data_IF_256616370585
#
_entry.id   IF_256616370585
#
_cell.length_a   1.000
_cell.length_b   1.000
_cell.length_c   1.000
_cell.angle_alpha   90.00
_cell.angle_beta   90.00
_cell.angle_gamma   90.00
#
_symmetry.space_group_name_H-M   'P 1'
#
loop_
_entity.id
_entity.type
_entity.pdbx_description
1 polymer ?
#
# COMPACT_ATOMS: atom_id res chain seq x y z
N UNK A 1 20.05 -6.07 -11.77
CA UNK A 1 18.89 -5.12 -11.09
C UNK A 1 18.58 -4.64 -9.86
N UNK A 2 17.98 -3.51 -10.00
CA UNK A 2 17.91 -2.86 -8.66
C UNK A 2 16.02 -3.74 -7.83
N UNK A 3 16.14 -4.15 -6.77
CA UNK A 3 15.12 -4.47 -6.21
C UNK A 3 13.65 -3.18 -6.87
N UNK A 4 12.71 -3.90 -6.87
CA UNK A 4 11.48 -3.65 -6.56
C UNK A 4 11.08 -2.78 -5.89
N UNK A 5 10.55 -1.67 -5.90
CA UNK A 5 10.21 -0.91 -4.69
C UNK A 5 9.02 -0.44 -4.66
N UNK A 6 8.55 -0.47 -3.69
CA UNK A 6 6.97 -0.11 -3.38
C UNK A 6 6.38 0.38 -1.71
N UNK A 7 5.88 1.54 -2.29
CA UNK A 7 5.20 2.39 -1.00
C UNK A 7 4.25 1.62 -0.39
N UNK A 8 4.14 0.89 0.64
CA UNK A 8 2.79 1.03 1.67
C UNK A 8 2.24 1.82 2.42
N UNK A 9 0.84 2.37 2.00
CA UNK A 9 0.24 3.65 2.38
C UNK A 9 -0.71 3.06 3.62
N UNK A 10 -0.80 3.37 5.06
CA UNK A 10 -1.54 3.17 5.63
C UNK A 10 -2.70 4.37 6.68
N UNK A 11 -3.46 4.17 6.63
CA UNK A 11 -4.41 5.22 7.69
C UNK A 11 -4.06 5.03 9.33
N UNK A 12 -4.40 6.49 9.98
CA UNK A 12 -3.79 6.72 11.19
C UNK A 12 -4.99 6.47 12.43
N UNK A 13 -4.74 5.20 12.87
CA UNK A 13 -5.30 4.91 14.21
C UNK A 13 -6.25 5.14 14.96
N UNK A 14 -7.62 5.47 14.23
CA UNK A 14 -9.18 5.74 14.54
C UNK A 14 -10.20 4.82 14.11
N UNK A 15 -9.96 4.05 13.38
CA UNK A 15 -10.63 2.95 13.18
C UNK A 15 -10.19 1.45 13.49
N UNK A 16 -11.07 0.66 13.51
CA UNK A 16 -10.70 -1.04 14.14
C UNK A 16 -9.34 -1.41 13.85
N UNK A 17 -8.86 -1.27 14.69
CA UNK A 17 -7.63 -1.40 14.43
C UNK A 17 -6.39 -2.85 14.05
N UNK A 18 -7.60 -4.01 14.86
CA UNK A 18 -7.02 -5.07 14.33
C UNK A 18 -7.74 -5.76 12.74
N UNK A 19 -8.44 -4.71 12.36
CA UNK A 19 -8.71 -5.78 10.68
C UNK A 19 -7.59 -4.95 9.73
N UNK A 20 -7.24 -3.85 9.84
CA UNK A 20 -6.17 -2.69 8.82
C UNK A 20 -4.96 -4.04 9.22
N UNK A 21 -5.00 -3.65 10.19
CA UNK A 21 -3.27 -4.66 11.18
C UNK A 21 -3.23 -5.64 10.51
N UNK A 22 -4.09 -6.80 10.46
CA UNK A 22 -4.23 -7.86 9.54
C UNK A 22 -3.70 -8.07 8.15
N UNK A 23 -4.52 -7.53 7.83
CA UNK A 23 -4.60 -7.06 6.16
C UNK A 23 -3.14 -6.37 5.95
N UNK A 24 -2.27 -5.09 6.53
CA UNK A 24 -1.13 -4.68 6.60
C UNK A 24 -0.11 -5.51 6.49
N UNK A 25 -0.32 -6.43 7.75
CA UNK A 25 0.85 -7.42 8.43
C UNK A 25 0.50 -8.96 6.64
N UNK A 26 -0.35 -8.76 6.31
CA UNK A 26 -0.13 -10.00 5.33
C UNK A 26 0.47 -9.21 4.50
N UNK A 27 -0.08 -8.37 3.35
CA UNK A 27 0.39 -7.61 2.11
C UNK A 27 2.05 -7.17 2.78
N UNK A 28 2.58 -6.92 4.02
CA UNK A 28 3.48 -6.43 4.15
C UNK A 28 4.68 -7.51 3.49
N UNK A 29 4.52 -9.01 4.22
CA UNK A 29 4.97 -9.88 4.47
C UNK A 29 4.77 -10.52 2.88
N UNK A 30 3.64 -10.95 2.20
CA UNK A 30 3.31 -10.78 0.84
C UNK A 30 4.41 -10.34 -0.15
N UNK A 31 4.68 -9.27 0.31
CA UNK A 31 5.78 -8.25 -0.64
C UNK A 31 7.22 -8.54 0.11
N UNK A 32 7.42 -8.39 0.76
CA UNK A 32 8.97 -8.46 1.24
C UNK A 32 9.65 -9.85 1.35
N UNK A 33 8.66 -10.99 1.65
CA UNK A 33 8.90 -12.52 1.25
C UNK A 33 9.54 -12.91 -0.28
N UNK A 34 8.54 -11.85 -1.32
CA UNK A 34 8.85 -11.77 -2.92
C UNK A 34 10.16 -10.99 -2.73
N UNK A 35 10.80 -10.30 -2.30
CA UNK A 35 12.13 -9.46 -2.22
C UNK A 35 11.91 -8.00 -3.04
N UNK A 36 10.68 -7.43 -2.45
CA UNK A 36 10.86 -6.48 -2.75
C UNK A 36 10.89 -5.28 -1.88
N UNK A 37 11.65 -4.36 -1.48
CA UNK A 37 11.71 -3.02 -0.94
C UNK A 37 10.53 -2.41 -0.32
N UNK A 38 9.91 -2.25 0.93
CA UNK A 38 8.23 -2.00 1.37
C UNK A 38 9.17 -0.72 2.06
N UNK A 39 8.59 0.38 1.94
CA UNK A 39 8.67 1.65 2.31
C UNK A 39 6.99 2.00 3.37
N UNK A 40 7.11 2.37 4.19
CA UNK A 40 5.92 2.47 5.06
C UNK A 40 5.36 3.90 5.07
N UNK A 41 4.59 4.40 4.77
CA UNK A 41 3.98 6.01 4.38
C UNK A 41 2.94 6.48 5.48
N UNK A 42 2.16 7.00 5.98
CA UNK A 42 1.12 7.24 6.98
C UNK A 42 1.13 9.07 6.97
N UNK A 43 0.15 9.44 7.21
CA UNK A 43 -0.52 10.60 7.14
C UNK A 43 0.28 11.51 7.89
N UNK A 44 0.73 11.79 8.92
CA UNK A 44 1.48 12.14 9.92
C UNK A 44 3.07 11.77 10.10
N UNK A 45 3.04 10.40 9.44
CA UNK A 45 4.37 9.79 9.40
C UNK A 45 4.79 9.06 10.74
N UNK A 46 6.18 8.75 11.18
CA UNK A 46 5.92 8.19 12.39
C UNK A 46 5.55 6.71 13.20
N UNK A 47 5.36 6.56 14.13
CA UNK A 47 4.83 5.48 14.92
C UNK A 47 2.79 5.47 14.51
N UNK A 48 2.64 4.40 13.22
CA UNK A 48 1.64 4.30 12.96
C UNK A 48 0.33 3.70 13.52
N UNK A 49 0.66 2.73 14.53
CA UNK A 49 -0.36 1.94 15.15
C UNK A 49 0.12 2.50 16.81
N UNK A 50 -1.11 2.92 17.39
CA UNK A 50 -1.12 3.72 19.21
C UNK A 50 -0.81 2.74 19.83
N UNK A 51 -0.94 1.16 19.60
CA UNK A 51 -1.29 0.36 21.17
C UNK A 51 -0.29 -1.06 19.93
N UNK A 52 -0.20 -1.64 20.88
CA UNK A 52 0.39 -3.46 20.74
C UNK A 52 -1.17 -4.27 20.58
N UNK A 53 -0.55 -5.27 19.93
CA UNK A 53 -1.85 -5.93 20.01
C UNK A 53 -1.86 -7.04 21.06
N UNK A 54 -3.16 -7.44 21.80
CA UNK A 54 -4.04 -8.28 22.65
C UNK A 54 -3.16 -9.33 22.18
N UNK A 55 -2.67 -10.30 23.48
CA UNK A 55 -2.80 -11.65 23.30
C UNK A 55 -3.56 -12.34 22.20
N UNK A 56 -4.71 -11.87 22.29
CA UNK A 56 -5.65 -13.01 21.61
C UNK A 56 -6.03 -12.81 20.18
N UNK A 57 -5.44 -11.70 20.10
CA UNK A 57 -5.05 -11.02 18.42
C UNK A 57 -4.27 -11.75 17.55
N UNK A 58 -2.94 -12.02 18.41
CA UNK A 58 -1.94 -12.86 18.42
C UNK A 58 -2.44 -13.98 17.85
N UNK A 59 -2.40 -14.71 19.02
CA UNK A 59 -3.14 -16.26 19.23
C UNK A 59 -3.81 -16.37 17.83
N UNK A 60 -4.99 -15.44 17.09
CA UNK A 60 -5.79 -15.87 15.85
C UNK A 60 -5.12 -15.32 15.01
N UNK A 61 -3.86 -14.97 14.86
CA UNK A 61 -3.29 -14.02 13.38
C UNK A 61 -1.80 -14.93 13.55
N UNK A 62 -0.93 -15.71 13.17
CA UNK A 62 -0.22 -16.19 12.81
C UNK A 62 1.07 -15.14 12.49
N UNK A 63 0.48 -14.36 11.06
CA UNK A 63 1.46 -13.66 10.83
C UNK A 63 2.05 -12.44 11.88
N UNK A 64 0.89 -11.93 13.07
CA UNK A 64 0.85 -11.06 14.21
C UNK A 64 1.79 -11.33 14.61
N UNK A 65 2.00 -12.59 14.84
CA UNK A 65 3.11 -13.17 15.96
C UNK A 65 4.51 -12.94 15.16
N UNK A 66 4.95 -13.25 13.78
CA UNK A 66 5.51 -12.91 13.48
C UNK A 66 6.10 -11.67 13.62
N UNK A 67 5.20 -11.08 12.98
CA UNK A 67 5.56 -9.10 12.68
C UNK A 67 6.02 -9.12 14.04
N UNK A 68 5.33 -8.91 15.22
CA UNK A 68 5.98 -8.64 16.75
C UNK A 68 7.31 -9.38 16.96
N UNK A 69 7.74 -10.39 16.62
CA UNK A 69 8.78 -11.05 16.72
C UNK A 69 9.77 -10.62 15.92
N UNK A 70 9.42 -9.73 14.87
CA UNK A 70 10.12 -9.24 13.49
C UNK A 70 10.83 -7.84 14.53
N UNK A 71 12.15 -7.58 14.47
CA UNK A 71 12.58 -5.90 14.57
C UNK A 71 12.83 -5.26 13.68
N UNK A 72 13.03 -5.67 12.31
CA UNK A 72 12.83 -4.54 11.13
C UNK A 72 11.43 -4.15 10.87
N UNK A 73 10.47 -5.20 10.80
CA UNK A 73 8.74 -5.37 10.75
C UNK A 73 8.26 -4.17 11.66
N UNK A 74 8.55 -4.12 12.68
CA UNK A 74 8.43 -3.07 14.11
C UNK A 74 9.12 -1.67 13.60
N UNK A 75 10.69 -1.66 13.64
CA UNK A 75 10.91 -0.42 13.17
C UNK A 75 10.39 0.33 11.82
N UNK A 76 9.77 -0.42 10.74
CA UNK A 76 9.97 0.24 9.56
C UNK A 76 8.22 0.92 10.26
N UNK A 77 7.53 0.11 10.64
CA UNK A 77 6.53 0.63 10.96
C UNK A 77 5.95 1.87 12.09
N UNK A 78 7.38 1.78 13.15
CA UNK A 78 7.78 2.58 14.00
C UNK A 78 7.94 4.43 13.38
N UNK A 79 8.24 3.86 12.05
CA UNK A 79 9.19 5.13 11.24
C UNK A 79 8.76 5.22 10.13
N UNK A 80 7.42 5.71 9.77
CA UNK A 80 7.00 5.52 8.63
C UNK A 80 6.96 7.04 8.39
N UNK A 81 7.27 7.43 7.09
CA UNK A 81 7.50 8.43 6.07
C UNK A 81 6.06 9.39 5.96
N UNK A 82 6.01 10.40 6.12
CA UNK A 82 4.71 11.21 5.98
C UNK A 82 4.06 11.17 4.22
N UNK A 83 3.30 11.38 4.01
CA UNK A 83 2.58 11.23 2.55
C UNK A 83 3.29 12.27 1.10
N UNK A 84 3.66 12.96 1.99
CA UNK A 84 4.47 14.20 1.13
C UNK A 84 5.80 14.36 1.44
N UNK A 85 6.71 13.72 1.86
CA UNK A 85 7.76 12.95 2.02
C UNK A 85 7.91 12.16 0.73
N UNK A 86 7.06 11.33 0.17
CA UNK A 86 7.17 10.04 -0.75
C UNK A 86 7.32 10.90 -2.03
N UNK A 87 8.22 10.57 -2.80
CA UNK A 87 8.50 11.43 -4.31
C UNK A 87 8.23 9.94 -4.81
N UNK A 88 6.86 9.74 -6.13
CA UNK A 88 6.41 8.81 -6.40
C UNK A 88 7.84 8.28 -7.60
N UNK A 89 8.74 8.86 -8.47
CA UNK A 89 9.46 8.65 -9.21
C UNK A 89 10.16 7.46 -8.09
N UNK A 90 10.57 7.29 -6.91
CA UNK A 90 11.60 6.16 -5.85
C UNK A 90 10.84 4.79 -6.20
N UNK A 91 9.75 4.67 -6.43
CA UNK A 91 8.79 3.52 -6.38
C UNK A 91 8.34 2.72 -7.80
N UNK A 92 8.10 1.64 -8.16
CA UNK A 92 7.67 1.07 -8.86
C UNK A 92 6.22 1.23 -9.09
N UNK A 93 5.69 1.14 -7.72
CA UNK A 93 4.46 1.26 -7.67
C UNK A 93 3.88 1.71 -6.33
N UNK A 94 2.63 1.87 -6.07
CA UNK A 94 2.04 2.05 -4.30
C UNK A 94 0.84 1.30 -4.02
N UNK A 95 0.31 0.80 -2.83
CA UNK A 95 -0.54 -0.07 -2.04
C UNK A 95 -0.99 0.54 -0.86
N UNK A 96 -2.21 0.96 -0.90
CA UNK A 96 -3.35 1.48 0.10
C UNK A 96 -3.87 0.43 0.84
N UNK A 97 -4.01 0.81 2.10
CA UNK A 97 -4.50 -0.04 3.31
C UNK A 97 -5.44 1.39 3.82
N UNK A 98 -6.82 1.06 3.75
CA UNK A 98 -8.09 1.61 4.72
C UNK A 98 -8.01 3.35 4.59
N UNK A 99 -7.46 3.56 3.39
CA UNK A 99 -7.57 5.13 3.25
C UNK A 99 -8.16 5.27 1.98
N UNK A 100 -9.26 5.42 1.46
CA UNK A 100 -9.41 6.46 0.15
C UNK A 100 -10.97 6.85 0.37
N UNK A 101 -11.23 8.31 1.41
CA UNK A 101 -11.82 9.21 1.05
C UNK A 101 -12.74 9.47 -0.86
N UNK A 102 -12.86 10.19 -0.48
CA UNK A 102 -13.47 11.05 -2.71
C UNK A 102 -11.88 11.15 -2.76
N UNK A 103 -11.97 10.21 -4.28
CA UNK A 103 -10.32 10.58 -4.92
C UNK A 103 -11.36 11.81 -6.13
N UNK A 104 -10.33 12.55 -6.54
CA UNK A 104 -10.42 13.44 -7.69
C UNK A 104 -11.55 14.43 -7.39
N UNK A 105 -12.35 14.62 -6.27
CA UNK A 105 -13.09 15.40 -5.68
C UNK A 105 -12.66 16.97 -5.25
N UNK A 106 -13.01 18.01 -6.28
CA UNK A 106 -12.38 19.66 -5.94
C UNK A 106 -11.86 20.11 -4.51
N UNK A 107 -13.39 19.34 -3.72
CA UNK A 107 -13.52 20.14 -2.44
C UNK A 107 -12.98 19.34 -1.30
N UNK A 108 -12.78 17.50 -1.31
CA UNK A 108 -12.16 16.83 -0.38
C UNK A 108 -10.82 16.05 -1.07
N UNK A 109 -9.76 16.94 -0.89
CA UNK A 109 -8.17 16.42 -1.56
C UNK A 109 -7.62 15.97 -0.27
N UNK A 110 -7.71 14.87 -0.02
CA UNK A 110 -6.83 14.21 0.99
C UNK A 110 -5.49 13.65 0.94
N UNK A 111 -4.69 14.03 1.27
CA UNK A 111 -2.93 13.98 0.93
C UNK A 111 -3.04 12.44 0.72
N UNK A 112 -3.58 11.70 0.97
CA UNK A 112 -3.52 10.29 0.21
C UNK A 112 -4.19 9.73 -1.58
N UNK A 113 -4.89 10.77 -1.16
CA UNK A 113 -5.66 10.94 -2.73
C UNK A 113 -4.81 11.62 -3.70
N UNK A 114 -4.05 12.82 -3.34
CA UNK A 114 -3.22 13.55 -3.82
C UNK A 114 -1.81 12.26 -4.32
N UNK A 115 -1.44 11.64 -3.40
CA UNK A 115 -0.13 10.73 -3.56
C UNK A 115 -0.92 9.69 -4.64
N UNK A 116 -1.57 9.04 -4.51
CA UNK A 116 -2.77 8.06 -5.56
C UNK A 116 -2.50 9.15 -6.87
N UNK A 117 -3.20 10.31 -7.08
CA UNK A 117 -3.10 11.27 -8.44
C UNK A 117 -2.16 11.13 -9.38
N UNK A 118 -0.77 11.52 -8.24
CA UNK A 118 0.70 11.49 -8.47
C UNK A 118 1.08 10.39 -9.04
N UNK A 119 1.09 8.87 -8.87
CA UNK A 119 1.15 7.71 -9.15
C UNK A 119 0.71 7.38 -10.14
N UNK A 120 -0.65 7.79 -10.42
CA UNK A 120 -1.82 8.00 -11.87
C UNK A 120 -0.43 8.41 -12.82
N UNK A 121 -0.51 9.82 -12.66
CA UNK A 121 0.15 10.84 -13.33
C UNK A 121 1.54 10.29 -13.69
N UNK A 122 2.29 9.49 -12.78
CA UNK A 122 3.32 9.13 -13.64
C UNK A 122 3.55 7.44 -14.21
N UNK A 123 2.43 6.89 -14.97
CA UNK A 123 2.24 5.85 -15.26
C UNK A 123 2.44 4.35 -14.42
N UNK A 124 1.90 4.40 -13.26
CA UNK A 124 2.03 3.61 -12.11
C UNK A 124 1.28 2.83 -11.94
N UNK A 125 1.05 1.87 -10.74
CA UNK A 125 0.16 1.32 -10.47
C UNK A 125 0.03 1.07 -8.90
N UNK A 126 -1.12 1.78 -8.71
CA UNK A 126 -1.82 1.39 -7.24
C UNK A 126 -3.05 0.55 -7.18
N UNK A 127 -2.62 -0.31 -5.92
CA UNK A 127 -3.77 -1.03 -5.08
C UNK A 127 -4.09 -0.16 -3.88
N UNK A 128 -5.71 -0.84 -3.96
CA UNK A 128 -6.44 0.08 -2.72
C UNK A 128 -7.18 -1.19 -2.67
N UNK A 129 -6.89 -1.28 -0.89
CA UNK A 129 -7.99 -2.28 -0.55
C UNK A 129 -8.60 -1.44 0.34
N UNK A 130 -9.90 -1.17 0.70
CA UNK A 130 -11.22 -0.47 1.43
C UNK A 130 -12.39 -0.58 0.79
N UNK A 131 -13.73 -0.82 2.05
CA UNK A 131 -15.09 -0.57 1.80
C UNK A 131 -15.69 0.64 1.04
N UNK A 132 -14.74 1.98 1.61
CA UNK A 132 -14.96 2.84 0.83
C UNK A 132 -14.39 3.43 -0.40
N UNK A 133 -15.21 3.83 -1.03
CA UNK A 133 -14.24 4.83 -2.04
C UNK A 133 -15.09 5.19 -3.06
N UNK A 134 -15.02 6.50 -3.52
CA UNK A 134 -15.72 7.81 -4.20
C UNK A 134 -15.03 7.71 -5.36
N UNK A 135 -15.00 7.93 -6.39
CA UNK A 135 -14.02 8.44 -7.69
C UNK A 135 -14.76 8.85 -8.83
N UNK A 136 -14.07 10.26 -9.21
CA UNK A 136 -14.83 11.38 -10.20
C UNK A 136 -14.21 10.63 -11.33
N UNK A 137 -14.97 10.74 -12.41
CA UNK A 137 -14.41 10.64 -13.62
C UNK A 137 -12.88 10.97 -13.92
N UNK A 138 -12.67 12.31 -13.53
CA UNK A 138 -11.67 13.46 -13.47
C UNK A 138 -10.53 13.07 -13.08
N UNK A 139 -9.36 13.02 -13.64
CA UNK A 139 -7.91 12.66 -12.78
C UNK A 139 -7.16 11.76 -12.60
N UNK A 140 -8.16 10.51 -13.36
CA UNK A 140 -7.28 9.43 -13.83
C UNK A 140 -5.80 9.23 -14.27
N UNK A 141 -5.34 10.04 -15.30
CA UNK A 141 -4.09 9.96 -15.69
C UNK A 141 -3.65 8.44 -16.33
N UNK A 142 -2.72 8.10 -16.23
CA UNK A 142 -1.92 7.23 -17.32
C UNK A 142 -1.74 5.86 -16.50
N UNK A 143 -2.11 5.88 -15.25
CA UNK A 143 -1.71 4.21 -14.67
C UNK A 143 -2.45 3.89 -14.55
N UNK A 144 -2.49 2.66 -13.64
CA UNK A 144 -3.45 1.46 -13.31
C UNK A 144 -4.04 1.42 -11.85
N UNK A 145 -5.20 2.08 -11.89
CA UNK A 145 -5.72 1.61 -10.37
C UNK A 145 -6.31 0.48 -10.24
N UNK A 146 -5.75 -0.24 -9.19
CA UNK A 146 -6.39 -1.38 -9.37
C UNK A 146 -7.04 -1.59 -7.21
N UNK A 147 -8.57 -1.78 -7.43
CA UNK A 147 -9.33 -1.44 -6.23
C UNK A 147 -10.42 -2.93 -5.66
N UNK A 148 -10.16 -3.27 -4.52
CA UNK A 148 -10.66 -3.87 -3.90
C UNK A 148 -11.57 -4.14 -2.22
N UNK A 149 -12.68 -4.71 -2.20
CA UNK A 149 -12.60 -4.55 -0.66
C UNK A 149 -12.41 -5.75 0.38
N UNK A 150 -12.56 -5.31 1.40
CA UNK A 150 -12.48 -6.51 2.66
C UNK A 150 -12.18 -8.01 2.36
N UNK A 151 -13.15 -8.28 1.30
CA UNK A 151 -13.12 -9.85 1.08
C UNK A 151 -12.57 -10.23 -0.13
N UNK A 152 -11.70 -9.43 -0.71
CA UNK A 152 -10.60 -9.49 -1.61
C UNK A 152 -9.15 -9.87 -0.43
N UNK A 153 -8.70 -11.28 -0.84
CA UNK A 153 -7.47 -11.73 -0.73
C UNK A 153 -6.57 -10.87 -0.09
N UNK A 154 -5.88 -10.74 0.49
CA UNK A 154 -4.94 -9.99 0.37
C UNK A 154 -3.42 -10.39 -0.46
N UNK A 155 -3.19 -11.57 0.12
CA UNK A 155 -2.45 -12.20 -0.97
C UNK A 155 -2.28 -12.13 -2.71
N UNK A 156 -4.75 -12.16 -2.71
CA UNK A 156 -4.37 -11.71 -4.21
C UNK A 156 -3.89 -10.05 -4.78
N UNK A 157 -4.33 -9.62 -3.94
CA UNK A 157 -4.16 -8.41 -4.07
C UNK A 157 -2.35 -7.36 -4.44
N UNK A 158 -1.53 -8.37 -3.60
CA UNK A 158 -0.36 -8.52 -3.68
C UNK A 158 0.18 -9.02 -4.92
N UNK A 159 -0.21 -10.20 -5.48
CA UNK A 159 0.05 -10.57 -6.78
C UNK A 159 -0.19 -9.45 -7.79
N UNK A 160 -1.60 -9.21 -8.00
CA UNK A 160 -2.43 -8.24 -8.36
C UNK A 160 -0.99 -7.03 -8.66
N UNK A 161 -0.81 -6.29 -7.81
CA UNK A 161 0.45 -5.65 -7.89
C UNK A 161 1.84 -5.59 -8.46
N UNK A 162 2.36 -6.60 -7.88
CA UNK A 162 3.64 -7.21 -8.76
C UNK A 162 3.10 -7.84 -10.23
N UNK A 163 2.23 -8.34 -10.72
CA UNK A 163 1.86 -8.45 -12.16
C UNK A 163 1.58 -6.91 -12.56
N UNK A 164 1.40 -5.87 -12.44
CA UNK A 164 1.16 -4.56 -12.60
C UNK A 164 2.68 -4.04 -12.83
N UNK A 165 3.62 -4.42 -11.55
CA UNK A 165 5.07 -3.58 -11.70
C UNK A 165 6.32 -4.27 -12.23
N UNK A 166 5.84 -5.41 -12.94
CA UNK A 166 6.78 -6.54 -13.52
C UNK A 166 7.06 -5.92 -14.89
N UNK A 167 9.10 -5.92 -14.86
CA UNK A 167 9.38 -5.36 -15.86
C UNK A 167 8.61 -5.83 -17.15
N UNK A 168 8.16 -4.97 -18.14
CA UNK A 168 7.91 -5.33 -19.26
C UNK A 168 9.21 -6.12 -19.88
N UNK A 169 9.07 -7.44 -20.60
CA UNK A 169 9.76 -8.19 -21.32
C UNK A 169 9.73 -7.75 -22.57
N UNK A 170 10.20 -6.72 -23.16
CA UNK A 170 10.60 -6.88 -24.46
C UNK A 170 10.69 -8.25 -25.32
N UNK A 171 9.47 -8.45 -26.02
CA UNK A 171 10.09 -9.76 -26.82
C UNK A 171 10.97 -8.75 -28.07
N UNK A 172 12.20 -9.43 -27.81
CA UNK A 172 13.40 -9.31 -29.07
C UNK A 172 12.26 -10.00 -30.29
N UNK A 173 12.09 -9.62 -31.35
CA UNK A 173 11.19 -10.09 -32.19
C UNK A 173 10.65 -9.13 -32.93
N UNK A 174 9.71 -8.30 -32.19
CA UNK A 174 9.11 -7.30 -32.75
C UNK A 174 9.94 -5.79 -33.52
N UNK A 175 10.57 -5.84 -34.78
CA UNK A 175 11.07 -5.34 -35.50
C UNK A 175 10.31 -4.72 -36.75
N UNK A 176 9.20 -4.03 -37.34
CA UNK A 176 9.01 -3.95 -38.57
C UNK A 176 9.86 -3.84 -39.59
#
# INVERSE_FOLDING_TARGET
>A
MRPQRVVLIIGSADGSETAERSVFVEVYFGLRDKGIEVVIASAQGGHAWTSRPTRNEIETLPLLDRFWSDQTARDDVSNTLRLDEIFVQDFDGGFCIGIPGALWQTDTNTPAATLIAQFMNAAKAVVILTDQIDIAPDGAGHGLLILGGRDWPPEAAVLALLAAIRPRQTREGDVP
#
